data_IF_515721833913
#
_entry.id   IF_515721833913
#
_cell.length_a   1.000
_cell.length_b   1.000
_cell.length_c   1.000
_cell.angle_alpha   90.00
_cell.angle_beta   90.00
_cell.angle_gamma   90.00
#
_symmetry.space_group_name_H-M   'P 1'
#
loop_
_entity.id
_entity.type
_entity.pdbx_description
1 polymer ?
#
# COMPACT_ATOMS: atom_id res chain seq x y z
N UNK A 1 -17.02 72.61 -59.00
CA UNK A 1 -16.07 70.86 -58.83
C UNK A 1 -15.56 70.18 -57.52
N UNK A 2 -16.38 69.66 -56.79
CA UNK A 2 -15.93 69.40 -55.54
C UNK A 2 -15.72 68.05 -55.50
N UNK A 3 -14.50 67.51 -55.61
CA UNK A 3 -13.98 66.00 -55.54
C UNK A 3 -14.06 65.25 -53.89
N UNK A 4 -14.62 64.53 -53.48
CA UNK A 4 -14.65 63.67 -52.09
C UNK A 4 -13.87 63.05 -52.24
N UNK A 5 -12.96 62.71 -51.65
CA UNK A 5 -11.71 61.52 -51.63
C UNK A 5 -12.80 60.84 -49.94
N UNK A 6 -12.66 59.27 -50.57
CA UNK A 6 -13.35 58.54 -49.61
C UNK A 6 -12.66 57.84 -49.06
N UNK A 7 -11.85 57.77 -47.74
CA UNK A 7 -10.55 56.75 -47.30
C UNK A 7 -11.26 55.68 -46.77
N UNK A 8 -11.45 54.61 -47.00
CA UNK A 8 -11.56 53.19 -46.40
C UNK A 8 -10.51 52.75 -45.72
N UNK A 9 -10.64 52.83 -44.39
CA UNK A 9 -9.95 52.04 -43.76
C UNK A 9 -10.23 50.46 -42.87
N UNK A 10 -9.49 49.64 -43.64
CA UNK A 10 -9.04 48.28 -43.29
C UNK A 10 -8.47 48.17 -42.07
N UNK A 11 -9.69 47.94 -41.06
CA UNK A 11 -9.00 47.68 -39.60
C UNK A 11 -8.95 45.93 -39.24
N UNK A 12 -7.59 45.85 -39.55
CA UNK A 12 -7.30 44.65 -39.47
C UNK A 12 -7.05 43.92 -38.24
N UNK A 13 -8.30 43.54 -37.59
CA UNK A 13 -9.01 42.71 -36.56
C UNK A 13 -7.59 41.45 -36.18
N UNK A 14 -6.70 41.05 -35.49
CA UNK A 14 -5.46 40.38 -35.18
C UNK A 14 -6.51 39.83 -33.94
N UNK A 15 -6.78 38.67 -34.54
CA UNK A 15 -7.26 37.52 -33.42
C UNK A 15 -6.25 37.43 -32.57
N UNK A 16 -5.81 37.60 -31.69
CA UNK A 16 -4.53 36.91 -30.36
C UNK A 16 -5.41 35.77 -29.53
N UNK A 17 -5.01 34.38 -30.54
CA UNK A 17 -5.05 33.48 -29.86
C UNK A 17 -4.39 33.02 -28.68
N UNK A 18 -4.88 33.63 -27.70
CA UNK A 18 -3.90 33.45 -26.02
C UNK A 18 -4.51 31.85 -26.15
N UNK A 19 -3.40 31.14 -26.04
CA UNK A 19 -3.20 30.12 -25.82
C UNK A 19 -4.34 29.89 -24.04
N UNK A 20 -4.86 29.28 -23.99
CA UNK A 20 -5.73 29.00 -22.73
C UNK A 20 -4.64 27.80 -22.07
N UNK A 21 -4.07 28.68 -21.30
CA UNK A 21 -3.20 28.27 -19.51
C UNK A 21 -4.38 27.19 -19.27
N UNK A 22 -3.80 25.57 -19.66
CA UNK A 22 -4.16 24.70 -19.19
C UNK A 22 -3.97 25.07 -17.76
N UNK A 23 -4.49 24.61 -16.64
CA UNK A 23 -4.23 24.54 -15.51
C UNK A 23 -3.31 23.65 -15.24
N UNK A 24 -2.07 23.49 -14.64
CA UNK A 24 -1.62 22.45 -14.32
C UNK A 24 -2.43 21.63 -13.52
N UNK A 25 -2.40 20.58 -13.56
CA UNK A 25 -2.60 19.44 -12.98
C UNK A 25 -1.98 18.85 -11.58
N UNK A 26 -2.16 19.17 -10.23
CA UNK A 26 -1.01 18.88 -9.64
C UNK A 26 -1.50 17.59 -8.73
N UNK A 27 -1.02 16.77 -8.51
CA UNK A 27 -0.72 15.11 -8.36
C UNK A 27 -0.21 15.13 -6.60
N UNK A 28 -0.55 14.92 -5.31
CA UNK A 28 0.32 15.02 -4.09
C UNK A 28 -0.33 13.20 -4.40
N UNK A 29 0.86 13.13 -3.74
CA UNK A 29 1.35 11.19 -3.33
C UNK A 29 1.11 11.18 -1.87
N UNK A 30 0.56 10.83 -1.07
CA UNK A 30 0.76 10.52 0.33
C UNK A 30 1.36 8.75 0.55
N UNK A 31 2.37 8.34 1.20
CA UNK A 31 2.63 7.13 1.24
C UNK A 31 3.74 7.03 2.76
N UNK A 32 2.62 6.08 3.35
CA UNK A 32 3.80 5.68 4.79
C UNK A 32 4.85 4.86 4.54
N UNK A 33 5.27 4.50 3.88
CA UNK A 33 7.05 4.29 3.06
C UNK A 33 7.84 5.01 3.48
N UNK A 34 8.88 4.84 4.37
CA UNK A 34 10.50 5.42 4.29
C UNK A 34 10.73 5.88 2.92
N UNK A 35 11.66 6.97 2.87
CA UNK A 35 12.39 7.81 1.38
C UNK A 35 13.15 6.13 0.64
N UNK A 36 13.86 5.42 1.65
CA UNK A 36 14.54 4.43 1.16
C UNK A 36 13.33 3.46 0.50
N UNK A 37 12.85 3.28 0.99
CA UNK A 37 11.89 1.83 0.55
C UNK A 37 11.56 1.76 -1.18
N UNK A 38 11.26 0.37 -1.54
CA UNK A 38 10.82 0.45 -3.13
C UNK A 38 10.01 1.13 -3.42
N UNK A 39 8.96 0.97 -2.50
CA UNK A 39 7.98 1.70 -2.97
C UNK A 39 8.06 3.50 -3.31
N UNK A 40 8.59 3.69 -2.70
CA UNK A 40 8.78 5.30 -2.69
C UNK A 40 9.87 5.79 -3.98
N UNK A 41 10.43 4.59 -4.39
CA UNK A 41 10.74 4.63 -5.98
C UNK A 41 9.82 4.47 -6.75
N UNK A 42 8.74 3.45 -6.81
CA UNK A 42 7.96 3.47 -7.76
C UNK A 42 7.09 4.82 -7.69
N UNK A 43 6.59 6.01 -6.64
CA UNK A 43 5.95 6.76 -6.59
C UNK A 43 7.05 8.02 -7.84
N UNK A 44 8.30 7.42 -7.43
CA UNK A 44 9.24 8.64 -7.88
C UNK A 44 9.41 8.69 -9.16
N UNK A 45 8.86 7.27 -9.83
CA UNK A 45 9.07 6.56 -11.19
C UNK A 45 8.01 7.01 -11.74
N UNK A 46 6.85 7.19 -11.13
CA UNK A 46 5.60 7.84 -11.65
C UNK A 46 5.54 9.36 -12.28
N UNK A 47 6.24 10.05 -11.46
CA UNK A 47 6.28 11.29 -11.04
C UNK A 47 7.29 11.44 -12.17
N UNK A 48 8.46 10.99 -12.44
CA UNK A 48 9.44 11.61 -13.48
C UNK A 48 9.04 11.11 -14.88
N UNK A 49 8.19 10.15 -14.57
CA UNK A 49 7.73 9.89 -16.04
C UNK A 49 6.18 10.98 -16.73
N UNK A 50 5.68 11.15 -15.58
CA UNK A 50 4.52 12.16 -15.81
C UNK A 50 5.07 13.60 -16.45
N UNK A 51 6.27 13.97 -15.53
CA UNK A 51 6.21 15.42 -15.74
C UNK A 51 6.95 15.32 -16.63
N UNK A 52 7.77 13.99 -17.27
CA UNK A 52 8.45 14.28 -18.40
C UNK A 52 7.71 14.40 -19.99
N UNK A 53 6.66 13.75 -19.61
CA UNK A 53 5.96 13.49 -20.82
C UNK A 53 4.35 14.41 -20.72
N UNK A 54 5.17 15.21 -19.87
CA UNK A 54 3.61 16.23 -19.45
C UNK A 54 3.90 17.36 -19.27
N UNK A 55 4.95 18.27 -19.19
CA UNK A 55 6.01 19.22 -19.23
C UNK A 55 4.95 20.41 -18.94
N UNK A 56 4.75 20.77 -18.11
CA UNK A 56 3.67 22.27 -17.46
C UNK A 56 2.31 21.74 -17.45
N UNK A 57 2.09 20.89 -17.69
CA UNK A 57 0.46 20.64 -17.29
C UNK A 57 0.25 19.32 -16.56
N UNK A 58 1.33 18.61 -15.86
CA UNK A 58 1.26 17.81 -14.69
C UNK A 58 2.18 18.16 -14.26
N UNK A 59 2.24 18.05 -12.05
CA UNK A 59 3.02 18.32 -11.67
C UNK A 59 2.91 17.37 -10.35
N UNK A 60 4.02 16.58 -9.97
CA UNK A 60 4.02 15.61 -8.76
C UNK A 60 4.63 15.58 -8.32
N UNK A 61 4.20 15.40 -6.72
CA UNK A 61 4.58 15.85 -5.04
C UNK A 61 4.64 14.12 -4.58
N UNK A 62 5.89 13.53 -3.83
CA UNK A 62 6.03 12.43 -2.79
C UNK A 62 6.85 12.86 -1.70
N UNK A 63 5.82 13.42 -1.30
CA UNK A 63 6.06 13.36 0.39
C UNK A 63 6.12 11.93 1.03
N UNK A 64 7.10 11.46 1.93
CA UNK A 64 7.18 10.03 2.20
C UNK A 64 6.92 9.80 3.81
N UNK A 65 7.22 8.84 4.31
CA UNK A 65 6.89 8.99 5.47
C UNK A 65 5.91 9.41 6.65
N UNK A 66 4.63 9.24 5.58
CA UNK A 66 3.45 9.72 6.37
C UNK A 66 3.78 11.24 6.52
N UNK A 67 4.51 11.87 6.14
CA UNK A 67 4.34 13.51 6.14
C UNK A 67 3.62 13.95 5.31
N UNK A 68 2.63 13.79 4.72
CA UNK A 68 1.43 14.53 4.56
C UNK A 68 0.27 14.31 4.82
N UNK A 69 0.12 12.48 4.99
CA UNK A 69 -1.09 12.05 5.73
C UNK A 69 -0.43 10.55 6.56
N UNK A 70 -0.84 10.86 8.28
CA UNK A 70 -0.93 9.72 8.64
C UNK A 70 -1.60 8.36 8.74
N UNK A 71 -0.71 7.38 8.24
CA UNK A 71 -1.43 6.06 7.47
C UNK A 71 -2.73 5.63 8.62
N UNK A 72 -3.62 5.50 7.51
CA UNK A 72 -5.11 5.07 8.13
C UNK A 72 -5.98 6.50 7.33
N UNK A 73 -5.48 7.35 7.40
CA UNK A 73 -6.18 8.67 6.97
C UNK A 73 -6.10 9.05 5.62
N UNK A 74 -5.51 8.38 4.84
CA UNK A 74 -5.28 9.15 3.43
C UNK A 74 -6.43 8.28 2.64
N UNK A 75 -7.13 7.15 2.91
CA UNK A 75 -8.32 6.94 1.96
C UNK A 75 -10.10 8.04 1.98
N UNK A 76 -9.88 8.62 3.38
CA UNK A 76 -10.50 9.39 3.86
C UNK A 76 -10.26 10.99 3.04
N UNK A 77 -9.45 11.51 2.95
CA UNK A 77 -8.40 12.70 2.21
C UNK A 77 -8.60 12.67 0.87
N UNK A 78 -8.19 11.54 0.28
CA UNK A 78 -8.99 10.79 -1.20
C UNK A 78 -10.08 10.85 -1.86
N UNK A 79 -10.98 10.62 -0.82
CA UNK A 79 -12.46 10.53 -1.11
C UNK A 79 -13.06 12.09 -0.75
N UNK A 80 -12.35 12.83 -0.14
CA UNK A 80 -12.83 14.36 0.16
C UNK A 80 -12.24 15.04 -0.80
N UNK A 81 -11.33 14.62 -1.68
CA UNK A 81 -10.79 15.40 -3.00
C UNK A 81 -9.23 16.14 -2.00
N UNK A 82 -8.73 16.16 -0.72
CA UNK A 82 -7.81 16.56 -0.48
C UNK A 82 -6.49 15.46 -0.40
N UNK A 83 -6.98 14.47 -1.29
CA UNK A 83 -5.21 13.69 -1.71
C UNK A 83 -5.97 12.69 -3.28
N UNK A 84 -4.87 13.38 -4.13
CA UNK A 84 -5.02 12.69 -5.59
C UNK A 84 -4.60 11.31 -5.55
N UNK A 85 -3.26 10.73 -4.88
CA UNK A 85 -2.71 9.00 -4.94
C UNK A 85 -2.04 8.79 -3.27
N UNK A 86 -2.32 7.43 -3.30
CA UNK A 86 -1.75 7.09 -2.15
C UNK A 86 -1.40 5.73 -2.06
N UNK A 87 -0.81 4.99 -1.59
CA UNK A 87 -0.39 3.23 -1.11
C UNK A 87 -1.32 2.82 -0.26
N UNK A 88 -2.71 2.66 -0.41
CA UNK A 88 -3.46 1.97 0.07
C UNK A 88 -2.93 0.54 0.50
N UNK A 89 -3.60 -0.09 1.45
CA UNK A 89 -3.44 -1.83 1.73
C UNK A 89 -4.54 -2.20 1.95
N UNK A 90 -4.89 -3.81 1.94
CA UNK A 90 -6.37 -4.60 1.95
C UNK A 90 -6.84 -4.00 3.11
N UNK A 91 -6.48 -3.84 3.80
CA UNK A 91 -7.51 -3.62 5.36
C UNK A 91 -7.79 -1.93 5.68
N UNK A 92 -7.18 -1.25 4.86
CA UNK A 92 -8.11 -0.19 4.84
C UNK A 92 -9.43 0.20 3.87
N UNK A 93 -8.95 -0.83 2.75
CA UNK A 93 -10.20 -0.97 1.95
C UNK A 93 -11.43 -1.71 2.11
N UNK A 94 -11.21 -2.78 3.13
CA UNK A 94 -12.07 -3.64 3.73
C UNK A 94 -12.82 -2.80 4.73
N UNK A 95 -12.70 -1.80 5.20
CA UNK A 95 -13.59 -1.28 6.63
C UNK A 95 -15.12 -0.77 5.53
N UNK A 96 -14.57 -0.48 4.18
CA UNK A 96 -15.91 -0.04 3.10
C UNK A 96 -16.21 -1.13 2.22
N UNK A 97 -15.49 -2.32 1.81
CA UNK A 97 -15.72 -3.50 1.30
C UNK A 97 -15.45 -4.67 2.09
N UNK A 98 -16.06 -5.17 2.76
CA UNK A 98 -15.78 -6.18 3.76
C UNK A 98 -16.02 -7.71 3.13
N UNK A 99 -16.40 -7.66 2.33
CA UNK A 99 -16.67 -8.66 0.89
C UNK A 99 -15.07 -9.02 0.78
N UNK A 100 -14.52 -8.62 0.57
CA UNK A 100 -13.23 -8.34 0.35
C UNK A 100 -12.06 -8.64 1.43
N UNK A 101 -12.90 -8.72 2.70
CA UNK A 101 -11.71 -9.11 3.53
C UNK A 101 -10.94 -10.11 3.68
N UNK A 102 -10.97 -11.16 2.58
CA UNK A 102 -10.13 -12.35 2.51
C UNK A 102 -8.84 -11.45 2.12
N UNK A 103 -8.95 -10.64 1.15
CA UNK A 103 -7.48 -10.15 1.26
C UNK A 103 -6.27 -9.58 1.98
N UNK A 104 -7.08 -9.31 3.18
CA UNK A 104 -6.53 -9.37 4.47
C UNK A 104 -5.99 -11.03 4.92
N UNK A 105 -6.35 -11.73 4.89
CA UNK A 105 -6.20 -12.86 5.47
C UNK A 105 -5.01 -13.32 5.55
N UNK A 106 -4.23 -14.00 6.15
CA UNK A 106 -3.06 -15.04 6.65
C UNK A 106 -3.38 -15.97 5.94
N UNK A 107 -2.32 -16.26 5.63
CA UNK A 107 -1.85 -17.71 4.67
C UNK A 107 -2.94 -18.09 2.97
N UNK A 108 -3.16 -16.53 2.82
CA UNK A 108 -4.19 -16.70 1.55
C UNK A 108 -3.46 -16.98 0.59
N UNK A 109 -2.02 -16.28 0.02
CA UNK A 109 -1.38 -16.36 -0.56
C UNK A 109 -0.53 -17.01 -0.56
N UNK A 110 0.15 -18.05 -1.38
CA UNK A 110 1.42 -18.52 -1.45
C UNK A 110 3.12 -18.15 -1.22
N UNK A 111 2.98 -17.07 -2.08
CA UNK A 111 3.90 -16.12 -2.52
C UNK A 111 3.89 -14.76 -3.28
N UNK A 112 4.55 -14.21 -3.30
CA UNK A 112 4.73 -13.07 -4.08
C UNK A 112 3.97 -13.43 -5.65
N UNK A 113 4.49 -14.37 -6.20
CA UNK A 113 3.64 -14.31 -7.71
C UNK A 113 2.50 -14.87 -7.28
N UNK A 114 2.25 -15.16 -6.91
CA UNK A 114 0.53 -15.90 -6.23
C UNK A 114 -0.31 -14.81 -6.55
N UNK A 115 0.26 -13.36 -5.50
CA UNK A 115 -0.18 -12.53 -5.06
C UNK A 115 -0.91 -11.60 -6.27
N UNK A 116 0.46 -11.52 -7.23
CA UNK A 116 0.28 -10.65 -8.02
C UNK A 116 -0.48 -11.63 -9.57
N UNK A 117 -0.28 -12.98 -9.77
CA UNK A 117 -1.28 -13.25 -10.53
C UNK A 117 -2.62 -13.40 -9.99
N UNK A 118 -2.87 -13.23 -9.27
CA UNK A 118 -4.45 -13.24 -8.39
C UNK A 118 -4.73 -11.39 -8.85
N UNK A 119 -3.97 -10.89 -8.62
CA UNK A 119 -4.59 -9.13 -8.66
C UNK A 119 -4.76 -8.61 -10.32
N UNK A 120 -3.69 -9.09 -11.08
CA UNK A 120 -3.73 -9.41 -12.61
C UNK A 120 -4.38 -10.22 -13.13
N UNK A 121 -5.23 -10.81 -12.56
CA UNK A 121 -6.69 -12.12 -13.08
C UNK A 121 -7.75 -11.32 -13.31
N UNK A 122 -8.99 -11.93 -13.59
CA UNK A 122 -10.25 -11.31 -13.31
C UNK A 122 -10.76 -11.07 -12.21
N UNK A 123 -9.89 -12.21 -11.07
CA UNK A 123 -10.43 -11.54 -9.67
C UNK A 123 -10.16 -10.34 -9.32
N UNK A 124 -8.76 -10.16 -9.85
CA UNK A 124 -8.30 -8.39 -9.56
C UNK A 124 -9.02 -7.30 -10.59
N UNK A 125 -9.46 -7.57 -11.33
CA UNK A 125 -10.28 -6.81 -12.07
C UNK A 125 -11.31 -6.35 -11.45
N UNK A 126 -12.07 -7.54 -11.46
CA UNK A 126 -13.49 -7.58 -10.31
C UNK A 126 -13.58 -6.55 -9.16
N UNK A 127 -12.74 -6.95 -8.42
CA UNK A 127 -12.21 -5.98 -7.38
C UNK A 127 -11.99 -4.64 -7.16
N UNK A 128 -11.01 -4.33 -8.04
CA UNK A 128 -10.81 -3.05 -9.06
C UNK A 128 -11.98 -2.30 -9.36
N UNK A 129 -12.77 -2.63 -9.98
CA UNK A 129 -13.95 -2.43 -10.40
C UNK A 129 -14.87 -1.60 -9.02
N UNK A 130 -14.89 -2.67 -8.74
CA UNK A 130 -15.86 -2.50 -6.99
C UNK A 130 -15.33 -1.32 -6.49
N UNK A 131 -13.99 -1.55 -6.09
CA UNK A 131 -13.20 -0.49 -5.36
C UNK A 131 -13.52 0.90 -5.87
N UNK A 132 -13.25 1.03 -7.21
CA UNK A 132 -13.77 2.37 -8.09
C UNK A 132 -14.90 2.86 -7.96
N UNK A 133 -15.77 1.55 -7.97
CA UNK A 133 -17.85 1.79 -8.00
C UNK A 133 -18.29 2.37 -6.52
N UNK A 134 -17.33 1.97 -5.95
CA UNK A 134 -18.10 1.84 -4.31
C UNK A 134 -17.41 2.31 -3.03
N UNK A 135 -15.88 2.62 -3.61
CA UNK A 135 -15.24 3.49 -2.44
C UNK A 135 -14.79 4.64 -2.91
N UNK A 136 -14.59 4.56 -4.43
CA UNK A 136 -13.94 6.09 -5.20
C UNK A 136 -12.23 6.27 -5.71
N UNK A 137 -12.04 4.98 -5.32
CA UNK A 137 -10.37 4.87 -5.61
C UNK A 137 -10.46 4.07 -7.13
N UNK A 138 -9.21 4.61 -8.00
CA UNK A 138 -8.72 3.56 -9.29
C UNK A 138 -7.36 3.06 -8.69
N UNK A 139 -7.44 2.14 -8.41
CA UNK A 139 -6.25 0.78 -8.48
C UNK A 139 -5.78 0.84 -9.93
N UNK A 140 -4.12 1.23 -9.69
CA UNK A 140 -3.26 1.36 -10.94
C UNK A 140 -3.23 0.22 -11.22
N UNK A 141 -2.20 -0.01 -9.89
CA UNK A 141 -1.52 -1.66 -10.12
C UNK A 141 -1.61 -1.79 -8.86
N UNK A 142 -1.12 -3.25 -8.66
CA UNK A 142 -0.81 -3.89 -7.16
C UNK A 142 0.98 -4.22 -7.61
N UNK A 143 1.44 -3.87 -6.04
CA UNK A 143 2.88 -4.06 -5.24
C UNK A 143 3.16 -5.46 -4.59
N UNK A 144 3.92 -5.42 -4.24
CA UNK A 144 4.31 -6.26 -3.74
C UNK A 144 4.76 -5.25 -1.94
N UNK A 145 4.17 -5.80 -0.89
CA UNK A 145 4.98 -4.82 0.23
C UNK A 145 5.77 -5.52 1.13
N UNK A 146 5.82 -7.06 0.84
CA UNK A 146 6.35 -7.95 1.56
C UNK A 146 5.51 -9.27 2.30
N UNK A 147 6.43 -10.20 3.07
CA UNK A 147 5.93 -11.12 3.50
C UNK A 147 6.24 -11.18 5.36
N UNK A 148 4.81 -11.35 6.01
CA UNK A 148 5.06 -10.46 7.34
C UNK A 148 5.43 -11.68 8.24
N UNK A 149 6.32 -10.98 9.47
CA UNK A 149 6.75 -11.55 10.16
C UNK A 149 6.71 -11.04 11.31
N UNK A 150 6.91 -11.47 12.58
CA UNK A 150 6.87 -11.28 14.06
C UNK A 150 8.50 -10.55 14.03
N UNK A 151 8.80 -9.43 15.14
CA UNK A 151 9.49 -8.96 15.80
C UNK A 151 8.75 -8.38 16.95
N UNK A 152 10.08 -8.85 18.32
CA UNK A 152 9.97 -9.04 19.59
C UNK A 152 11.32 -8.09 20.35
N UNK A 153 11.14 -7.60 21.34
CA UNK A 153 11.83 -6.47 21.81
C UNK A 153 12.67 -7.28 22.59
N UNK A 154 12.02 -8.64 22.65
CA UNK A 154 13.08 -9.59 24.26
C UNK A 154 13.30 -11.09 23.43
N UNK A 155 14.07 -11.89 24.58
CA UNK A 155 14.33 -12.83 23.98
C UNK A 155 13.32 -14.20 23.89
N UNK A 156 12.16 -14.42 24.24
CA UNK A 156 11.59 -15.33 24.46
C UNK A 156 11.19 -16.17 23.20
N UNK A 157 11.21 -17.48 23.54
CA UNK A 157 11.46 -18.17 22.44
C UNK A 157 10.06 -18.42 21.43
N UNK A 158 10.08 -18.50 20.77
CA UNK A 158 8.47 -18.31 20.28
C UNK A 158 8.78 -19.74 18.90
N UNK A 159 7.49 -20.82 19.39
CA UNK A 159 7.37 -22.12 18.00
C UNK A 159 6.13 -22.00 17.87
N UNK A 160 5.25 -21.35 19.02
CA UNK A 160 3.62 -21.74 18.61
C UNK A 160 3.06 -20.58 18.87
N UNK A 161 1.62 -20.40 18.31
CA UNK A 161 0.83 -19.00 18.79
C UNK A 161 0.53 -18.80 20.13
N UNK A 162 0.95 -19.98 21.04
CA UNK A 162 0.28 -20.10 22.67
C UNK A 162 1.92 -18.89 23.89
N UNK A 163 3.00 -19.16 22.62
CA UNK A 163 4.14 -18.83 22.93
C UNK A 163 4.78 -17.34 23.12
N UNK A 164 3.03 -16.67 22.28
CA UNK A 164 3.11 -15.25 22.37
C UNK A 164 1.84 -14.82 23.52
N UNK A 165 1.61 -15.34 23.99
CA UNK A 165 0.44 -15.08 25.34
C UNK A 165 1.56 -13.98 26.30
N UNK A 166 0.16 -12.87 26.42
CA UNK A 166 0.83 -11.74 27.31
C UNK A 166 1.50 -10.72 26.63
N UNK A 167 1.72 -11.26 24.99
CA UNK A 167 2.63 -10.29 24.34
C UNK A 167 1.70 -9.29 23.72
N UNK A 168 2.43 -8.19 24.11
CA UNK A 168 1.60 -6.50 23.47
C UNK A 168 2.25 -6.52 22.17
N UNK A 169 1.57 -7.02 21.01
CA UNK A 169 1.68 -6.53 19.68
C UNK A 169 1.21 -5.51 19.15
N UNK A 170 2.00 -4.71 18.16
CA UNK A 170 1.77 -3.81 17.50
C UNK A 170 1.13 -4.44 16.29
N UNK A 171 -0.10 -4.14 16.14
CA UNK A 171 -0.91 -4.28 14.52
C UNK A 171 -1.54 -2.62 13.79
N UNK A 172 -1.16 -2.81 12.75
CA UNK A 172 -2.17 -1.67 11.70
C UNK A 172 -3.28 -1.47 12.27
N UNK A 173 -4.02 -0.61 12.40
CA UNK A 173 -5.30 -0.11 13.30
C UNK A 173 -6.73 -0.81 11.75
N UNK A 174 -6.18 -1.82 11.25
CA UNK A 174 -7.81 -2.49 10.69
C UNK A 174 -8.09 -3.74 11.49
N UNK A 175 -9.30 -4.05 11.45
CA UNK A 175 -9.75 -4.68 12.20
C UNK A 175 -9.64 -6.19 12.04
N UNK A 176 -9.13 -7.01 10.67
CA UNK A 176 -8.65 -8.21 10.24
C UNK A 176 -7.36 -8.32 11.07
N UNK A 177 -6.57 -7.16 11.85
CA UNK A 177 -4.84 -7.26 11.80
C UNK A 177 -5.28 -7.32 13.24
N UNK A 178 -6.89 -7.09 14.12
CA UNK A 178 -6.73 -7.00 15.36
C UNK A 178 -7.16 -8.36 15.52
N UNK A 179 -7.67 -9.41 14.85
CA UNK A 179 -8.55 -10.12 14.67
C UNK A 179 -6.68 -11.45 14.31
N UNK A 180 -5.99 -11.21 13.61
CA UNK A 180 -5.03 -11.34 13.33
C UNK A 180 -3.37 -11.84 14.23
N UNK A 181 -3.56 -10.35 15.44
CA UNK A 181 -2.94 -11.05 16.44
C UNK A 181 -3.25 -12.00 17.49
N UNK A 182 -4.45 -11.99 18.07
CA UNK A 182 -5.15 -12.49 18.71
C UNK A 182 -5.06 -14.18 18.35
N UNK A 183 -5.26 -14.32 16.72
CA UNK A 183 -5.23 -15.74 16.05
C UNK A 183 -3.45 -15.80 16.50
N UNK A 184 -2.67 -15.01 16.24
CA UNK A 184 -1.21 -15.38 16.57
C UNK A 184 -0.47 -15.76 18.10
N UNK A 185 -1.74 -15.65 19.04
CA UNK A 185 -1.41 -15.70 20.20
C UNK A 185 -1.36 -14.40 20.93
N UNK A 186 -1.35 -13.31 20.26
CA UNK A 186 -0.70 -11.92 21.09
C UNK A 186 -1.88 -10.89 21.41
N UNK A 187 -1.99 -10.09 22.04
CA UNK A 187 -2.58 -9.08 22.39
C UNK A 187 -2.37 -8.00 21.54
N UNK A 188 -3.35 -7.99 20.85
CA UNK A 188 -3.36 -6.66 19.85
C UNK A 188 -3.16 -5.14 20.32
N UNK A 189 -2.36 -4.28 19.66
CA UNK A 189 -2.54 -2.97 20.16
C UNK A 189 -2.13 -2.26 18.53
N UNK A 190 -3.54 -1.21 18.78
CA UNK A 190 -4.00 -0.64 17.30
C UNK A 190 -3.29 0.81 17.85
N UNK A 191 -1.99 0.75 16.44
CA UNK A 191 -0.75 2.07 16.28
C UNK A 191 -0.54 2.30 14.94
N UNK A 192 -0.46 3.50 14.21
CA UNK A 192 0.27 3.77 13.05
C UNK A 192 1.62 3.24 13.21
N UNK A 193 2.03 3.48 11.69
CA UNK A 193 3.66 2.74 12.02
C UNK A 193 4.84 3.18 12.53
N UNK A 194 4.57 4.84 12.56
CA UNK A 194 5.35 5.95 12.19
C UNK A 194 5.59 5.98 13.87
N UNK A 195 4.66 5.15 15.32
CA UNK A 195 5.14 5.34 16.53
C UNK A 195 4.97 4.35 17.04
N UNK A 196 5.69 3.26 15.92
CA UNK A 196 6.45 1.71 16.52
C UNK A 196 7.81 1.61 16.87
N UNK A 197 8.14 2.25 16.51
CA UNK A 197 9.81 2.57 16.88
C UNK A 197 10.04 2.89 18.27
N UNK A 198 9.13 4.00 18.78
CA UNK A 198 9.22 4.64 20.18
C UNK A 198 8.40 3.38 21.01
N UNK A 199 7.25 2.75 20.24
CA UNK A 199 6.11 1.76 21.46
C UNK A 199 7.15 0.51 21.34
N UNK A 200 8.27 -0.25 21.00
CA UNK A 200 9.48 -0.53 21.09
C UNK A 200 10.21 -0.52 22.05
N UNK A 201 10.67 0.70 21.78
CA UNK A 201 11.87 1.27 22.35
C UNK A 201 11.54 1.40 23.99
N UNK A 202 10.02 2.14 23.97
CA UNK A 202 9.85 2.33 25.48
C UNK A 202 9.25 1.28 26.47
N UNK A 203 8.58 -0.12 25.37
CA UNK A 203 8.17 -0.96 25.86
C UNK A 203 6.29 -0.71 26.29
N UNK A 204 5.81 0.49 25.42
CA UNK A 204 4.63 0.37 25.42
C UNK A 204 4.09 -1.17 24.33
N UNK A 205 4.33 -1.62 23.30
CA UNK A 205 4.82 -2.85 22.47
C UNK A 205 5.79 -3.39 23.21
N UNK A 206 5.35 -4.67 22.70
CA UNK A 206 6.66 -6.02 23.02
C UNK A 206 6.85 -6.54 21.70
N UNK A 207 6.03 -6.41 20.63
CA UNK A 207 6.34 -6.81 19.66
C UNK A 207 5.79 -6.26 18.44
N UNK A 208 6.27 -6.19 17.01
CA UNK A 208 5.00 -5.78 15.97
C UNK A 208 5.40 -7.00 14.92
N UNK A 209 4.58 -6.82 13.76
CA UNK A 209 4.76 -7.44 12.31
C UNK A 209 4.62 -6.92 10.95
N UNK A 210 5.71 -6.73 10.46
CA UNK A 210 5.60 -6.57 9.45
C UNK A 210 6.76 -7.33 8.56
N UNK A 211 6.46 -7.09 7.31
CA UNK A 211 7.98 -7.80 6.11
C UNK A 211 9.56 -7.18 6.74
N UNK A 212 10.58 -8.17 6.74
CA UNK A 212 11.75 -8.71 6.74
C UNK A 212 11.86 -6.80 6.24
N UNK A 213 12.22 -6.41 4.94
CA UNK A 213 12.10 -5.19 4.51
C UNK A 213 12.13 -3.73 5.53
N UNK A 214 10.74 -3.97 6.14
CA UNK A 214 10.29 -2.64 6.44
C UNK A 214 10.75 -2.72 7.97
N UNK A 215 11.00 -3.89 8.56
CA UNK A 215 11.27 -3.97 9.70
C UNK A 215 12.86 -3.56 9.51
N UNK A 216 13.66 -3.51 8.42
CA UNK A 216 14.86 -3.05 8.32
C UNK A 216 15.00 -1.32 8.20
N UNK A 217 14.00 -1.02 6.87
CA UNK A 217 13.82 0.69 6.54
C UNK A 217 12.68 1.41 7.84
N UNK A 218 12.08 1.02 8.57
CA UNK A 218 11.75 1.39 9.83
C UNK A 218 12.79 1.47 10.71
N UNK A 219 13.78 0.89 10.88
CA UNK A 219 15.08 0.36 12.19
C UNK A 219 14.54 -0.24 13.08
N UNK A 220 13.23 -0.80 12.93
CA UNK A 220 12.24 -1.84 14.27
C UNK A 220 13.98 -2.69 14.77
N UNK A 221 14.42 -3.17 13.71
CA UNK A 221 15.73 -3.89 14.36
C UNK A 221 16.73 -3.51 15.14
N UNK A 222 16.53 -2.11 15.74
CA UNK A 222 17.39 -1.43 16.46
C UNK A 222 16.85 -1.50 17.86
N UNK A 223 15.38 -1.91 17.87
CA UNK A 223 14.81 -2.08 19.05
C UNK A 223 14.15 -3.11 19.94
N UNK A 224 14.72 -4.11 18.50
CA UNK A 224 14.20 -5.39 19.03
C UNK A 224 15.20 -6.45 18.97
N UNK A 225 14.93 -7.34 19.26
CA UNK A 225 16.07 -9.10 19.82
C UNK A 225 15.66 -10.06 18.51
N UNK A 226 14.42 -10.31 18.38
CA UNK A 226 14.57 -11.34 17.44
C UNK A 226 13.38 -11.04 16.09
N UNK A 227 13.42 -11.66 15.28
CA UNK A 227 12.66 -11.63 14.25
C UNK A 227 12.05 -13.37 14.10
N UNK A 228 11.32 -13.53 14.02
CA UNK A 228 10.63 -14.94 14.38
C UNK A 228 9.61 -14.92 12.54
N UNK A 229 10.13 -16.04 11.76
CA UNK A 229 9.99 -16.20 10.56
C UNK A 229 8.57 -17.11 10.44
N UNK A 230 7.24 -16.09 10.59
CA UNK A 230 6.15 -16.94 10.79
C UNK A 230 5.44 -17.01 9.14
N UNK A 231 5.89 -15.85 8.21
CA UNK A 231 5.31 -16.02 7.13
C UNK A 231 3.90 -15.98 6.87
N UNK A 232 3.11 -15.28 7.85
CA UNK A 232 1.79 -15.35 8.21
C UNK A 232 1.00 -14.69 7.07
N UNK A 233 1.72 -13.48 6.48
CA UNK A 233 1.05 -12.33 5.24
C UNK A 233 1.77 -12.04 4.61
N UNK A 234 1.60 -13.08 3.22
CA UNK A 234 2.00 -12.30 1.89
C UNK A 234 1.02 -10.77 1.76
N UNK A 235 1.66 -9.80 1.81
CA UNK A 235 0.79 -8.72 2.11
C UNK A 235 1.06 -7.71 0.12
N UNK A 236 -0.24 -7.59 -0.04
CA UNK A 236 -0.32 -6.51 -1.29
C UNK A 236 -0.39 -5.18 -0.82
N UNK A 237 0.20 -4.21 -1.84
CA UNK A 237 0.04 -2.80 -1.67
C UNK A 237 -0.37 -2.34 -2.98
N UNK A 238 -1.17 -0.98 -3.20
CA UNK A 238 -1.76 -0.91 -4.28
C UNK A 238 -1.40 0.55 -4.65
N UNK A 239 -0.93 0.86 -5.73
CA UNK A 239 -0.91 2.21 -6.38
C UNK A 239 -2.07 2.38 -6.73
N UNK A 240 -2.77 3.64 -6.28
CA UNK A 240 -4.25 4.28 -6.17
C UNK A 240 -4.50 5.71 -6.31
N UNK A 241 -4.89 6.07 -6.97
CA UNK A 241 -5.36 7.25 -7.37
C UNK A 241 -7.11 8.04 -6.90
N UNK A 242 -7.48 8.85 -6.24
CA UNK A 242 -8.22 9.32 -6.18
C UNK A 242 -9.67 9.22 -7.40
N UNK A 243 -11.11 8.47 -7.50
CA UNK A 243 -11.37 8.54 -8.74
C UNK A 243 -11.96 9.56 -10.09
N UNK A 244 -12.13 10.74 -8.99
CA UNK A 244 -12.88 12.15 -9.18
C UNK A 244 -11.23 13.05 -9.49
N UNK A 245 -9.78 12.67 -8.93
CA UNK A 245 -8.65 13.41 -9.55
C UNK A 245 -8.48 12.35 -10.93
N UNK A 246 -8.63 11.30 -10.96
CA UNK A 246 -8.15 10.42 -12.24
C UNK A 246 -9.24 10.64 -13.29
N UNK A 247 -10.60 10.83 -13.40
CA UNK A 247 -10.89 11.52 -14.18
C UNK A 247 -11.08 12.73 -14.45
N UNK A 248 -10.54 13.86 -14.09
CA UNK A 248 -10.32 14.98 -14.88
C UNK A 248 -8.68 14.72 -15.12
N UNK A 249 -7.99 14.00 -15.24
CA UNK A 249 -6.57 13.42 -16.48
C UNK A 249 -7.44 13.28 -17.73
N UNK A 250 -6.79 14.06 -19.09
CA UNK A 250 -6.97 13.57 -20.28
C UNK A 250 -6.85 12.04 -20.56
N UNK A 251 -7.11 11.24 -21.19
CA UNK A 251 -7.15 10.49 -21.96
C UNK A 251 -5.66 9.89 -21.57
N UNK A 252 -4.55 10.95 -22.59
CA UNK A 252 -3.29 10.88 -22.89
C UNK A 252 -2.65 10.41 -21.49
N UNK A 253 -2.69 10.92 -20.47
CA UNK A 253 -2.32 11.47 -19.20
C UNK A 253 -3.03 9.99 -18.29
N UNK A 254 -4.19 9.87 -18.35
CA UNK A 254 -4.56 8.07 -18.11
C UNK A 254 -3.82 7.30 -18.25
N UNK A 255 -3.69 6.99 -19.44
CA UNK A 255 -3.04 5.94 -19.95
C UNK A 255 -1.81 5.59 -19.34
N UNK A 256 -0.34 6.65 -19.87
CA UNK A 256 0.53 6.92 -19.49
C UNK A 256 0.75 6.68 -17.88
N UNK A 257 -0.40 7.22 -17.38
CA UNK A 257 -0.32 6.71 -15.72
C UNK A 257 -0.41 5.11 -14.97
N UNK A 258 -1.44 4.41 -15.82
CA UNK A 258 -1.36 3.48 -15.73
C UNK A 258 -0.32 2.59 -16.22
N UNK A 259 0.40 3.00 -17.59
CA UNK A 259 1.61 2.47 -17.95
C UNK A 259 3.03 2.69 -16.62
N UNK A 260 2.96 3.86 -16.51
CA UNK A 260 4.20 4.05 -15.92
C UNK A 260 4.13 3.48 -14.28
N UNK A 261 2.36 3.34 -13.55
CA UNK A 261 2.57 2.53 -12.43
C UNK A 261 2.17 1.19 -12.31
N UNK A 262 2.33 0.35 -13.47
CA UNK A 262 2.84 -1.40 -14.12
C UNK A 262 3.92 -1.38 -13.84
N UNK A 263 5.39 -0.37 -14.84
CA UNK A 263 6.32 -0.21 -14.77
C UNK A 263 7.00 -0.30 -13.53
N UNK A 264 6.02 0.59 -12.41
CA UNK A 264 6.71 1.30 -11.13
C UNK A 264 6.48 0.08 -10.16
N UNK A 265 5.32 -0.72 -10.48
CA UNK A 265 4.83 -1.99 -9.84
C UNK A 265 6.32 -2.76 -9.69
N UNK A 266 6.58 -3.13 -11.20
CA UNK A 266 6.86 -4.33 -11.52
C UNK A 266 8.48 -3.94 -11.02
N UNK A 267 9.38 -2.79 -11.13
CA UNK A 267 10.25 -2.61 -10.34
C UNK A 267 10.51 -2.70 -8.78
N UNK A 268 9.46 -2.66 -7.90
CA UNK A 268 9.04 -2.41 -6.62
C UNK A 268 8.94 -4.05 -6.59
N UNK A 269 8.52 -4.68 -6.65
CA UNK A 269 7.95 -5.87 -6.68
C UNK A 269 9.22 -6.53 -6.67
N UNK A 270 10.14 -6.48 -7.77
CA UNK A 270 12.26 -7.00 -7.80
C UNK A 270 12.42 -6.23 -6.74
N UNK A 271 12.69 -5.22 -6.43
CA UNK A 271 13.43 -5.03 -5.13
C UNK A 271 13.06 -5.24 -4.27
N UNK A 272 11.79 -5.50 -3.43
CA UNK A 272 11.31 -6.03 -2.56
C UNK A 272 11.74 -7.21 -2.31
N UNK A 273 11.81 -8.32 -3.20
CA UNK A 273 12.20 -9.32 -3.09
C UNK A 273 13.35 -9.62 -2.58
N UNK A 274 14.35 -8.59 -3.23
CA UNK A 274 16.16 -9.03 -2.98
C UNK A 274 16.37 -7.98 -1.60
N UNK A 275 15.54 -7.18 -1.15
CA UNK A 275 15.54 -6.76 0.19
C UNK A 275 15.30 -7.29 1.11
N UNK A 276 13.76 -8.05 0.79
CA UNK A 276 13.60 -9.39 1.97
C UNK A 276 14.66 -9.78 2.37
N UNK A 277 15.39 -10.61 1.24
CA UNK A 277 16.57 -11.21 1.35
C UNK A 277 17.55 -10.82 2.63
N UNK A 278 18.20 -9.20 1.89
CA UNK A 278 19.03 -8.66 2.10
C UNK A 278 19.00 -8.28 3.53
N UNK A 279 17.82 -7.91 4.07
CA UNK A 279 17.27 -7.28 5.43
C UNK A 279 17.96 -8.32 6.36
N UNK A 280 18.14 -9.57 6.05
CA UNK A 280 17.99 -11.00 7.03
C UNK A 280 19.79 -10.74 7.68
N UNK A 281 20.41 -10.43 6.42
CA UNK A 281 21.90 -9.84 6.97
C UNK A 281 22.17 -8.87 7.44
N UNK A 282 21.12 -7.32 7.36
CA UNK A 282 21.43 -6.58 8.58
C UNK A 282 21.00 -7.05 9.96
N UNK A 283 20.00 -7.45 9.64
CA UNK A 283 19.73 -8.84 11.09
C UNK A 283 20.48 -9.23 11.91
N UNK A 284 21.47 -10.21 10.79
CA UNK A 284 22.51 -10.97 11.82
C UNK A 284 23.53 -9.60 12.46
N UNK A 285 24.37 -8.77 11.27
CA UNK A 285 25.14 -7.87 11.30
C UNK A 285 24.96 -7.09 12.86
N UNK A 286 23.21 -7.06 13.33
CA UNK A 286 23.24 -6.47 14.56
C UNK A 286 22.90 -7.24 15.67
N UNK A 287 23.21 -8.54 15.50
CA UNK A 287 22.69 -9.70 16.48
C UNK A 287 21.61 -9.97 16.54
N UNK A 288 20.49 -9.45 16.13
CA UNK A 288 19.15 -9.81 16.16
C UNK A 288 18.90 -11.75 15.91
N UNK A 289 18.36 -12.24 16.78
CA UNK A 289 17.97 -13.37 16.75
C UNK A 289 16.91 -13.47 15.37
N UNK A 290 17.42 -14.56 14.64
CA UNK A 290 16.54 -14.90 13.60
C UNK A 290 16.08 -16.69 13.99
N UNK A 291 14.40 -16.76 13.84
CA UNK A 291 13.71 -18.32 14.23
C UNK A 291 12.86 -18.40 12.90
N UNK A 292 12.97 -19.42 12.67
CA UNK A 292 11.23 -19.98 11.61
C UNK A 292 10.88 -21.25 12.38
N UNK A 293 10.05 -21.03 13.16
CA UNK A 293 8.85 -22.02 13.41
C UNK A 293 8.29 -22.66 12.80
N UNK A 294 7.36 -23.77 13.07
CA UNK A 294 6.23 -24.07 11.96
C UNK A 294 5.52 -23.68 11.67
N UNK A 295 5.26 -23.23 10.18
CA UNK A 295 4.37 -22.09 10.11
C UNK A 295 2.70 -22.64 10.01
N UNK A 296 2.83 -23.79 9.98
CA UNK A 296 1.52 -24.66 10.36
C UNK A 296 1.05 -24.72 11.67
N UNK A 297 1.76 -24.84 12.61
CA UNK A 297 0.68 -24.69 13.69
C UNK A 297 0.33 -23.31 13.92
N UNK A 298 0.40 -22.23 13.23
CA UNK A 298 0.09 -21.07 13.24
C UNK A 298 -0.92 -20.99 11.93
N UNK A 299 -0.60 -21.49 11.30
CA UNK A 299 -2.01 -21.59 9.97
C UNK A 299 -3.07 -22.03 10.67
N UNK A 300 -3.19 -23.47 11.33
CA UNK A 300 -4.26 -23.52 12.24
C UNK A 300 -4.72 -22.91 13.27
N UNK A 301 -3.83 -22.21 13.67
CA UNK A 301 -4.75 -20.96 14.60
C UNK A 301 -5.43 -20.34 14.26
N UNK A 302 -5.01 -19.46 12.73
CA UNK A 302 -5.28 -18.53 12.63
C UNK A 302 -6.62 -18.65 11.79
N UNK A 303 -6.79 -19.68 10.83
CA UNK A 303 -7.74 -20.32 10.25
C UNK A 303 -9.42 -20.27 11.41
N UNK A 304 -8.77 -21.33 12.49
CA UNK A 304 -10.06 -21.18 13.31
C UNK A 304 -10.34 -19.70 14.14
N UNK A 305 -9.45 -18.95 14.46
CA UNK A 305 -10.06 -17.58 15.10
C UNK A 305 -10.24 -16.75 14.19
N UNK A 306 -10.36 -16.81 12.62
CA UNK A 306 -11.01 -16.44 11.65
C UNK A 306 -12.79 -16.58 11.46
N UNK A 307 -12.73 -18.18 11.75
CA UNK A 307 -14.24 -18.92 11.55
C UNK A 307 -15.09 -18.01 12.86
N UNK A 308 -14.22 -18.31 14.38
CA UNK A 308 -15.02 -18.32 15.61
C UNK A 308 -15.14 -16.39 15.84
N UNK A 309 -14.28 -15.52 15.19
CA UNK A 309 -14.54 -13.85 15.20
C UNK A 309 -16.06 -13.54 14.42
N UNK A 310 -16.26 -14.86 13.79
CA UNK A 310 -17.04 -14.67 12.24
C UNK A 310 -16.86 -13.81 11.17
N UNK A 311 -15.36 -13.42 10.92
CA UNK A 311 -14.93 -12.66 10.38
C UNK A 311 -14.97 -13.56 8.36
N UNK A 312 -14.94 -14.70 8.23
CA UNK A 312 -15.09 -15.27 7.34
C UNK A 312 -16.54 -15.37 6.70
N UNK A 313 -17.37 -14.94 7.90
CA UNK A 313 -18.98 -14.82 6.78
C UNK A 313 -19.24 -13.77 6.35
N UNK A 314 -18.35 -12.45 6.50
CA UNK A 314 -18.27 -11.26 5.66
C UNK A 314 -17.63 -11.30 4.71
N UNK A 315 -16.91 -12.38 4.22
CA UNK A 315 -16.17 -12.77 2.55
C UNK A 315 -17.14 -12.72 1.24
N UNK A 316 -16.89 -12.86 0.53
CA UNK A 316 -17.47 -12.95 -0.75
C UNK A 316 -17.25 -14.40 -1.10
N UNK A 317 -18.35 -15.34 -0.75
CA UNK A 317 -18.90 -16.58 -1.15
C UNK A 317 -18.07 -17.11 -2.22
N UNK A 318 -16.93 -18.27 -2.11
CA UNK A 318 -16.19 -18.51 -3.15
C UNK A 318 -14.84 -17.70 -3.70
N UNK A 319 -14.83 -16.31 -3.05
CA UNK A 319 -13.66 -15.75 -3.49
C UNK A 319 -11.98 -16.73 -3.28
N UNK A 320 -12.15 -17.01 -1.89
CA UNK A 320 -11.08 -17.70 -1.09
C UNK A 320 -10.65 -18.88 -2.19
N UNK A 321 -11.82 -19.63 -2.05
CA UNK A 321 -11.24 -21.00 -3.13
C UNK A 321 -10.95 -20.34 -4.96
N UNK A 322 -11.40 -19.59 -5.30
CA UNK A 322 -10.64 -18.91 -6.66
C UNK A 322 -9.38 -18.26 -6.58
N UNK A 323 -9.29 -17.95 -5.33
CA UNK A 323 -8.04 -17.48 -4.92
C UNK A 323 -6.83 -18.38 -5.06
N UNK A 324 -7.46 -19.18 -4.17
CA UNK A 324 -6.48 -20.88 -4.06
C UNK A 324 -5.98 -21.40 -5.75
N UNK A 325 -6.89 -21.31 -6.37
CA UNK A 325 -6.74 -22.32 -7.87
C UNK A 325 -6.28 -21.31 -8.77
N UNK A 326 -5.86 -19.82 -8.43
CA UNK A 326 -4.40 -19.17 -9.41
C UNK A 326 -3.20 -20.09 -9.35
N UNK A 327 -2.96 -20.47 -10.42
CA UNK A 327 -1.90 -21.16 -10.51
C UNK A 327 0.07 -20.17 -10.80
#
# INVERSE_FOLDING_TARGET
>A
MRRTFIATAISLATLLTWPLAQAQTEIRVSTAAPDSSPLSDAFRMIKARMESKFPGAVKVSVPTASALFRQGTELPAMQRGNLEMASPVTFEIEAQLPEYGVFSAAYLFRDADHLIKTFRSDIGKEYYDDVANKVGLVILDTAYLGTRTINLNNDKKIEKPADLNGTKMRMPPGASFQVLAKALGATPVAMPITEVYLGLKTGQIDAQDNPTNMTRDWKFHEVTKQVVLTKHLVQPVFIAMAKPAFDKLTPAQQAELRSVAREASDMQIAKTLQDEKSALDTFRAANVRISEPDASLFRTTVFKEYETSGMTAKWKPGLMARIQAVK
#
